data_IF_669824373372
#
_entry.id   IF_669824373372
#
_cell.length_a   1.000
_cell.length_b   1.000
_cell.length_c   1.000
_cell.angle_alpha   90.00
_cell.angle_beta   90.00
_cell.angle_gamma   90.00
#
_symmetry.space_group_name_H-M   'P 1'
#
loop_
_entity.id
_entity.type
_entity.pdbx_description
1 polymer ?
#
# COMPACT_ATOMS: atom_id res chain seq x y z
N UNK A 1 -19.40 1.74 4.01
CA UNK A 1 -18.20 0.34 3.63
C UNK A 1 -17.36 0.04 2.49
N UNK A 2 -16.09 0.13 2.28
CA UNK A 2 -15.56 -0.24 1.11
C UNK A 2 -15.42 -1.84 0.67
N UNK A 3 -16.33 -2.49 -0.30
CA UNK A 3 -15.89 -3.76 -0.66
C UNK A 3 -14.83 -3.79 -1.79
N UNK A 4 -14.23 -2.77 -1.67
CA UNK A 4 -13.25 -2.71 -2.78
C UNK A 4 -11.94 -3.53 -2.55
N UNK A 5 -11.04 -3.79 -3.46
CA UNK A 5 -9.66 -4.45 -3.50
C UNK A 5 -8.66 -4.34 -2.49
N UNK A 6 -7.75 -5.19 -1.99
CA UNK A 6 -6.27 -4.22 -1.39
C UNK A 6 -6.09 -3.85 -2.91
N UNK A 7 -5.15 -3.32 -2.55
CA UNK A 7 -4.44 -2.49 -4.11
C UNK A 7 -2.72 -2.87 -3.63
N UNK A 8 -2.09 -3.50 -4.45
CA UNK A 8 -0.63 -3.51 -4.37
C UNK A 8 0.47 -2.85 -4.93
N UNK A 9 0.99 -1.72 -4.54
CA UNK A 9 1.91 -1.07 -5.62
C UNK A 9 3.49 -1.13 -4.99
N UNK A 10 4.01 -2.10 -6.51
CA UNK A 10 5.57 -2.32 -6.29
C UNK A 10 5.54 -2.74 -7.43
N UNK A 11 7.17 -2.32 -7.33
CA UNK A 11 7.64 -2.52 -8.58
C UNK A 11 8.73 -3.67 -8.85
N UNK A 12 8.40 -4.74 -8.03
CA UNK A 12 8.90 -5.96 -7.61
C UNK A 12 8.21 -6.98 -7.69
N UNK A 13 7.80 -7.55 -8.83
CA UNK A 13 6.94 -8.59 -8.87
C UNK A 13 7.02 -9.59 -8.03
N UNK A 14 7.77 -10.19 -7.38
CA UNK A 14 8.29 -11.42 -6.14
C UNK A 14 7.57 -10.83 -4.78
N UNK A 15 8.07 -9.22 -4.76
CA UNK A 15 7.05 -8.86 -3.11
C UNK A 15 5.59 -8.90 -3.44
N UNK A 16 5.16 -8.35 -4.46
CA UNK A 16 3.42 -8.85 -4.92
C UNK A 16 3.30 -9.49 -5.26
N UNK A 17 4.11 -10.83 -5.67
CA UNK A 17 3.15 -12.19 -5.68
C UNK A 17 3.04 -12.80 -3.98
N UNK A 18 4.51 -12.55 -3.31
CA UNK A 18 4.59 -12.76 -1.82
C UNK A 18 3.14 -12.27 -1.28
N UNK A 19 3.20 -10.92 -0.94
CA UNK A 19 1.87 -10.09 -0.58
C UNK A 19 0.69 -10.66 -0.92
N UNK A 20 0.39 -10.87 -2.27
CA UNK A 20 -0.82 -11.41 -2.90
C UNK A 20 -0.93 -12.87 -2.43
N UNK A 21 -0.28 -13.75 -1.90
CA UNK A 21 -0.66 -15.18 -1.70
C UNK A 21 -1.01 -15.02 -0.29
N UNK A 22 -0.10 -14.15 0.85
CA UNK A 22 -0.41 -13.69 2.01
C UNK A 22 -1.93 -13.75 2.32
N UNK A 23 -2.26 -12.30 1.08
CA UNK A 23 -3.74 -11.81 1.32
C UNK A 23 -4.83 -12.84 1.09
N UNK A 24 -4.48 -13.45 -0.14
CA UNK A 24 -5.75 -14.08 -0.71
C UNK A 24 -6.23 -15.10 0.37
N UNK A 25 -5.02 -15.77 1.06
CA UNK A 25 -5.39 -16.61 1.90
C UNK A 25 -6.48 -16.18 3.24
N UNK A 26 -6.56 -14.96 3.18
CA UNK A 26 -7.30 -14.15 4.25
C UNK A 26 -9.00 -13.91 3.65
N UNK A 27 -8.77 -14.30 2.25
CA UNK A 27 -10.16 -14.09 1.28
C UNK A 27 -10.27 -12.38 0.49
N UNK A 28 -8.88 -11.77 0.41
CA UNK A 28 -9.45 -10.33 0.30
C UNK A 28 -9.20 -10.45 -1.34
N UNK A 29 -10.25 -9.86 -1.84
CA UNK A 29 -9.90 -9.41 -3.41
C UNK A 29 -8.63 -8.29 -3.63
N UNK A 30 -8.20 -9.06 -4.50
CA UNK A 30 -6.57 -8.46 -4.64
C UNK A 30 -6.30 -8.16 -6.21
N UNK A 31 -5.80 -6.57 -6.41
CA UNK A 31 -5.03 -5.70 -7.42
C UNK A 31 -3.85 -5.47 -7.26
N UNK A 32 -3.35 -5.01 -8.43
CA UNK A 32 -1.60 -4.79 -8.75
C UNK A 32 -1.14 -3.69 -9.48
N UNK A 33 -0.31 -3.21 -9.29
CA UNK A 33 0.31 -2.42 -10.02
C UNK A 33 1.73 -1.94 -9.63
N UNK A 34 2.44 -1.82 -10.80
CA UNK A 34 4.05 -1.75 -10.60
C UNK A 34 4.33 -0.76 -10.22
N UNK A 35 3.40 0.47 -10.54
CA UNK A 35 3.93 1.97 -9.84
C UNK A 35 2.96 2.98 -10.01
N UNK A 36 2.93 3.50 -9.39
CA UNK A 36 2.32 5.06 -8.77
C UNK A 36 1.27 5.21 -10.20
N UNK A 37 1.76 5.42 -11.19
CA UNK A 37 1.04 5.51 -12.40
C UNK A 37 -0.20 5.18 -12.82
N UNK A 38 0.74 3.31 -12.81
CA UNK A 38 -0.52 2.70 -12.97
C UNK A 38 -1.28 2.33 -12.25
N UNK A 39 -1.20 2.37 -10.40
CA UNK A 39 -2.40 2.52 -9.31
C UNK A 39 -3.06 3.71 -9.64
N UNK A 40 -3.04 4.90 -10.31
CA UNK A 40 -3.50 6.27 -10.40
C UNK A 40 -4.52 6.11 -11.28
N UNK A 41 -4.10 5.06 -12.45
CA UNK A 41 -5.04 4.65 -13.93
C UNK A 41 -5.90 3.81 -14.12
N UNK A 42 -5.85 3.40 -12.39
CA UNK A 42 -7.22 1.91 -12.05
C UNK A 42 -8.35 2.48 -12.43
N UNK A 43 -9.56 1.47 -12.73
CA UNK A 43 -10.36 1.93 -12.95
C UNK A 43 -11.09 0.86 -11.55
N UNK A 44 -12.36 1.32 -11.68
CA UNK A 44 -13.57 0.27 -10.71
C UNK A 44 -13.76 0.66 -9.46
N UNK A 45 -14.20 -0.18 -8.54
CA UNK A 45 -14.17 0.61 -7.14
C UNK A 45 -12.93 0.90 -6.42
N UNK A 46 -13.12 1.81 -5.99
CA UNK A 46 -11.95 2.14 -4.83
C UNK A 46 -11.51 1.05 -3.64
N UNK A 47 -9.85 0.97 -3.93
CA UNK A 47 -9.59 0.07 -3.22
C UNK A 47 -9.97 0.31 -1.20
N UNK A 48 -10.19 -0.82 -0.71
CA UNK A 48 -10.44 -0.92 1.10
C UNK A 48 -9.11 -0.80 1.26
N UNK A 49 -7.98 -1.10 1.14
CA UNK A 49 -6.27 -0.18 1.63
C UNK A 49 -5.63 -0.50 0.55
N UNK A 50 -4.48 0.43 0.39
CA UNK A 50 -3.90 0.33 -0.43
C UNK A 50 -1.84 -0.11 0.20
N UNK A 51 -1.47 -1.35 -0.30
CA UNK A 51 0.19 -1.15 0.20
C UNK A 51 0.92 -0.74 -0.52
N UNK A 52 1.66 -0.04 -0.37
CA UNK A 52 2.70 1.55 -1.40
C UNK A 52 3.91 0.98 -0.91
N UNK A 53 4.98 0.56 -1.97
CA UNK A 53 6.48 0.93 -1.67
C UNK A 53 7.24 2.13 -1.97
N UNK A 54 7.53 2.88 -1.53
CA UNK A 54 8.50 4.23 -1.88
C UNK A 54 9.49 4.00 -2.78
N UNK A 55 9.60 2.86 -3.05
CA UNK A 55 11.36 2.84 -4.23
C UNK A 55 10.60 1.79 -5.25
N UNK A 56 10.16 3.41 -5.96
CA UNK A 56 9.98 2.60 -7.18
C UNK A 56 10.13 3.63 -8.37
N UNK A 57 10.42 3.32 -9.60
CA UNK A 57 11.13 3.68 -10.89
C UNK A 57 9.99 5.20 -11.02
N UNK A 58 10.32 5.86 -11.75
CA UNK A 58 8.92 7.05 -12.69
C UNK A 58 8.74 7.76 -11.67
N UNK A 59 8.03 7.64 -10.75
CA UNK A 59 7.36 8.26 -9.74
C UNK A 59 7.64 7.86 -8.44
N UNK A 60 8.33 8.96 -7.32
CA UNK A 60 8.56 8.94 -6.31
C UNK A 60 7.19 8.42 -5.61
N UNK A 61 8.01 7.34 -4.44
CA UNK A 61 6.73 6.97 -3.49
C UNK A 61 5.71 7.62 -2.74
N UNK A 62 6.80 8.76 -2.40
CA UNK A 62 5.96 10.30 -1.67
C UNK A 62 4.59 10.86 -2.56
N UNK A 63 5.41 10.85 -3.40
CA UNK A 63 4.63 11.78 -4.75
C UNK A 63 3.24 10.78 -5.04
N UNK A 64 3.85 9.58 -5.04
CA UNK A 64 2.28 8.55 -5.42
C UNK A 64 1.51 8.64 -4.03
N UNK A 65 2.19 8.43 -2.78
CA UNK A 65 1.51 8.25 -1.59
C UNK A 65 0.52 9.82 -1.53
N UNK A 66 0.84 10.92 -1.74
CA UNK A 66 0.16 12.32 -1.83
C UNK A 66 -1.42 12.09 -3.06
N UNK A 67 -0.67 11.56 -4.39
CA UNK A 67 -1.69 11.73 -5.11
C UNK A 67 -2.27 10.31 -5.41
N UNK A 68 -2.43 8.89 -4.73
CA UNK A 68 -3.52 7.98 -3.97
C UNK A 68 -4.08 8.78 -3.31
N UNK A 69 -3.78 9.51 -2.05
CA UNK A 69 -4.53 9.84 -1.17
C UNK A 69 -5.61 10.94 -1.43
N UNK A 70 -5.58 11.70 -2.07
CA UNK A 70 -6.10 12.60 -3.25
C UNK A 70 -7.39 11.94 -3.76
N UNK A 71 -7.01 11.22 -4.65
CA UNK A 71 -7.91 10.32 -5.74
C UNK A 71 -8.67 9.50 -4.52
N UNK A 72 -8.06 8.91 -3.12
CA UNK A 72 -9.21 7.74 -2.67
C UNK A 72 -8.87 8.36 -1.46
N UNK A 73 -9.42 9.40 -0.85
CA UNK A 73 -9.13 10.21 0.16
C UNK A 73 -9.57 9.01 1.33
N UNK A 74 -10.29 8.19 2.10
CA UNK A 74 -11.17 7.63 2.74
C UNK A 74 -10.42 6.30 2.51
N UNK A 75 -9.30 6.09 1.82
CA UNK A 75 -8.54 4.46 1.99
C UNK A 75 -7.13 4.97 2.97
N UNK A 76 -7.19 3.96 3.36
CA UNK A 76 -6.17 4.24 4.83
C UNK A 76 -4.79 3.22 3.36
N UNK A 77 -3.76 4.05 3.72
CA UNK A 77 -2.46 3.60 2.87
C UNK A 77 -1.46 3.09 3.70
N UNK A 78 -0.82 1.97 3.30
CA UNK A 78 0.00 1.30 4.22
C UNK A 78 1.63 1.57 3.32
N UNK A 79 2.39 1.95 3.82
CA UNK A 79 3.82 2.02 3.32
C UNK A 79 4.38 0.52 3.81
N UNK A 80 5.59 0.48 2.78
CA UNK A 80 5.96 -0.92 2.51
C UNK A 80 7.24 -0.97 2.62
N UNK A 81 8.30 -0.36 3.11
CA UNK A 81 9.55 -0.07 2.32
C UNK A 81 10.93 -0.74 3.35
N UNK A 82 12.07 -0.40 2.31
CA UNK A 82 13.61 -0.83 2.64
C UNK A 82 13.75 0.19 3.47
N UNK A 83 13.58 1.63 3.54
CA UNK A 83 14.01 2.35 3.91
C UNK A 83 12.83 2.80 5.24
N UNK A 84 13.80 3.42 6.64
CA UNK A 84 13.15 2.95 7.54
C UNK A 84 13.93 4.16 8.07
N UNK A 85 14.65 5.12 8.06
CA UNK A 85 14.93 6.30 8.83
C UNK A 85 13.11 7.10 9.31
N UNK A 86 14.15 7.31 10.75
CA UNK A 86 12.70 8.18 11.25
C UNK A 86 11.98 9.41 10.24
N UNK A 87 12.73 10.00 9.84
CA UNK A 87 12.56 10.87 8.50
C UNK A 87 11.74 10.68 7.68
N UNK A 88 11.89 9.56 7.35
CA UNK A 88 10.70 9.38 6.48
C UNK A 88 9.90 8.86 6.13
N UNK A 89 9.99 8.04 7.81
CA UNK A 89 8.51 7.55 8.45
C UNK A 89 8.10 8.52 8.55
N UNK A 90 8.21 9.54 9.59
CA UNK A 90 7.58 10.77 9.48
C UNK A 90 6.92 11.24 8.98
N UNK A 91 7.88 11.71 7.55
CA UNK A 91 7.14 12.35 6.26
C UNK A 91 5.89 11.67 5.31
N UNK A 92 6.12 10.06 5.49
CA UNK A 92 4.98 9.27 4.83
C UNK A 92 3.69 9.54 5.69
N UNK A 93 4.03 9.50 7.50
CA UNK A 93 3.02 9.49 8.31
C UNK A 93 2.11 10.84 7.97
N UNK A 94 3.24 12.18 7.95
CA UNK A 94 2.76 13.45 7.72
C UNK A 94 1.75 13.57 6.63
N UNK A 95 2.41 13.23 5.70
CA UNK A 95 1.39 12.80 4.27
C UNK A 95 0.06 12.24 3.72
N UNK A 96 -0.27 11.46 5.14
CA UNK A 96 -1.37 11.22 5.24
C UNK A 96 -1.35 9.22 5.47
N UNK A 97 -0.28 9.05 5.43
CA UNK A 97 0.16 6.90 5.76
C UNK A 97 -0.53 7.02 7.09
N UNK A 98 -1.35 5.26 6.48
CA UNK A 98 -1.80 4.87 8.23
C UNK A 98 -0.86 4.10 8.74
N UNK A 99 0.06 3.55 7.73
CA UNK A 99 1.13 3.13 8.56
C UNK A 99 2.29 2.94 7.81
N UNK A 100 3.41 2.14 8.51
CA UNK A 100 4.64 2.34 7.74
C UNK A 100 5.83 0.60 8.60
N UNK A 101 5.28 0.09 7.59
CA UNK A 101 6.28 -1.39 7.67
C UNK A 101 7.86 -1.91 6.89
N UNK A 102 8.44 -1.62 7.67
CA UNK A 102 9.86 -1.75 6.91
C UNK A 102 10.00 -3.09 6.54
N UNK A 103 10.83 -3.58 5.28
CA UNK A 103 11.13 -4.21 4.94
C UNK A 103 13.29 -5.02 5.25
N UNK A 104 13.08 -6.29 5.65
CA UNK A 104 12.10 -7.41 5.30
C UNK A 104 11.10 -7.66 6.12
N UNK A 105 9.56 -7.78 6.28
CA UNK A 105 9.24 -7.82 6.89
C UNK A 105 8.30 -9.67 7.34
N UNK A 106 7.49 -9.54 8.61
CA UNK A 106 6.76 -10.98 8.24
C UNK A 106 5.46 -10.75 8.10
N UNK A 107 5.16 -12.00 7.81
CA UNK A 107 3.61 -12.31 6.97
C UNK A 107 2.52 -11.71 8.15
N UNK A 108 2.67 -12.09 9.55
CA UNK A 108 1.62 -11.57 10.38
C UNK A 108 2.06 -9.88 10.62
N UNK A 109 2.57 -9.25 10.16
CA UNK A 109 2.76 -7.57 10.28
C UNK A 109 1.47 -7.23 9.16
N UNK A 110 1.75 -7.85 8.18
CA UNK A 110 0.67 -7.29 7.04
C UNK A 110 -0.32 -7.53 7.04
N UNK A 111 -0.75 -8.87 7.83
CA UNK A 111 -1.90 -9.15 7.88
C UNK A 111 -2.87 -8.26 8.92
N UNK A 112 -1.64 -8.24 10.00
CA UNK A 112 -1.89 -7.44 11.73
C UNK A 112 -2.43 -6.06 10.86
N UNK A 113 -1.45 -5.32 10.23
CA UNK A 113 -1.67 -3.97 9.71
C UNK A 113 -2.93 -3.76 8.77
N UNK A 114 -3.18 -4.66 8.04
CA UNK A 114 -3.94 -4.67 6.81
C UNK A 114 -5.24 -4.91 8.06
N UNK A 115 -6.17 -5.44 9.04
CA UNK A 115 -6.77 -5.49 10.05
C UNK A 115 -7.23 -4.64 10.76
N UNK A 116 -6.53 -4.02 11.12
CA UNK A 116 -6.04 -2.53 11.96
C UNK A 116 -6.33 -1.58 10.68
N UNK A 117 -6.19 -1.45 9.73
CA UNK A 117 -6.56 -0.39 8.92
C UNK A 117 -8.03 -0.50 8.34
N UNK A 118 -8.32 -1.59 8.25
CA UNK A 118 -9.65 -2.04 7.98
C UNK A 118 -11.18 -1.64 9.12
N UNK A 119 -9.98 -1.81 10.55
CA UNK A 119 -11.39 -1.85 11.65
C UNK A 119 -11.20 -0.23 12.05
N UNK A 120 -10.53 0.63 11.81
CA UNK A 120 -10.37 2.21 11.80
C UNK A 120 -11.39 2.50 11.57
#
# INVERSE_FOLDING_TARGET
MSDGPILIVDDDAFVRTLLREMLSEQGHPLREAQNGQEALDMQGPAPKVVLLDLLMPEMSGMEALTLIRDRWPTTPVLVISSMDSDRLVNEALAAGASGYITKPFHPMEIAFAVERALAA
#
